data_IF_421903207487
#
_entry.id   IF_421903207487
#
_cell.length_a   1.000
_cell.length_b   1.000
_cell.length_c   1.000
_cell.angle_alpha   90.00
_cell.angle_beta   90.00
_cell.angle_gamma   90.00
#
_symmetry.space_group_name_H-M   'P 1'
#
loop_
_entity.id
_entity.type
_entity.pdbx_description
1 polymer ?
#
# COMPACT_ATOMS: atom_id res chain seq x y z
N UNK A 1 -30.03 40.86 56.99
CA UNK A 1 -29.83 39.60 57.11
C UNK A 1 -29.42 39.72 55.46
N UNK A 2 -28.83 40.13 54.46
CA UNK A 2 -28.34 40.13 53.47
C UNK A 2 -27.01 38.68 53.20
N UNK A 3 -27.52 37.71 52.38
CA UNK A 3 -27.20 36.61 51.88
C UNK A 3 -25.95 37.35 50.48
N UNK A 4 -24.74 36.23 51.49
CA UNK A 4 -23.80 36.72 50.04
C UNK A 4 -23.71 35.39 48.84
N UNK A 5 -24.01 35.52 47.73
CA UNK A 5 -23.78 34.06 46.95
C UNK A 5 -22.33 34.44 45.85
N UNK A 6 -21.34 33.33 46.33
CA UNK A 6 -20.10 33.53 45.84
C UNK A 6 -20.42 32.52 44.56
N UNK A 7 -20.66 32.83 43.36
CA UNK A 7 -20.40 31.58 42.35
C UNK A 7 -19.03 31.04 41.87
N UNK A 8 -18.64 30.13 41.96
CA UNK A 8 -17.45 29.13 42.23
C UNK A 8 -17.60 28.94 40.32
N UNK A 9 -17.24 29.37 39.64
CA UNK A 9 -17.05 29.16 38.19
C UNK A 9 -15.58 28.22 38.07
N UNK A 10 -16.26 26.58 37.69
CA UNK A 10 -15.67 25.68 37.28
C UNK A 10 -14.87 25.41 36.07
N UNK A 11 -13.55 25.99 35.59
CA UNK A 11 -13.18 25.77 34.35
C UNK A 11 -12.70 24.08 34.08
N UNK A 12 -13.90 23.41 33.67
CA UNK A 12 -13.34 22.25 32.91
C UNK A 12 -12.75 22.38 31.57
N UNK A 13 -11.33 22.03 31.69
CA UNK A 13 -10.52 21.39 31.29
C UNK A 13 -10.65 20.55 30.17
N UNK A 14 -11.44 20.78 29.06
CA UNK A 14 -11.05 19.97 27.59
C UNK A 14 -9.80 19.29 27.77
N UNK A 15 -9.60 18.61 28.26
CA UNK A 15 -8.29 17.55 27.76
C UNK A 15 -8.81 16.88 25.88
N UNK A 16 -8.86 17.46 25.19
CA UNK A 16 -8.71 17.40 23.82
C UNK A 16 -7.63 16.38 23.76
N UNK A 17 -8.18 14.83 23.92
CA UNK A 17 -7.29 13.65 22.97
C UNK A 17 -7.30 13.65 21.51
N UNK A 18 -6.15 13.86 21.27
CA UNK A 18 -6.01 13.37 19.88
C UNK A 18 -7.10 11.93 19.39
N UNK A 19 -8.01 12.26 18.71
CA UNK A 19 -8.87 11.49 18.03
C UNK A 19 -7.82 10.17 17.28
N UNK A 20 -7.65 9.32 17.81
CA UNK A 20 -7.22 8.03 17.23
C UNK A 20 -7.31 7.89 15.82
N UNK A 21 -6.55 8.23 14.79
CA UNK A 21 -6.21 8.19 13.43
C UNK A 21 -6.76 6.49 12.77
N UNK A 22 -8.43 6.60 12.84
CA UNK A 22 -9.07 5.46 12.78
C UNK A 22 -10.12 5.93 11.47
N UNK A 23 -9.46 6.06 10.26
CA UNK A 23 -10.66 5.66 8.99
C UNK A 23 -9.45 5.88 7.77
N UNK A 24 -7.92 5.24 7.83
CA UNK A 24 -6.71 5.24 7.24
C UNK A 24 -6.82 3.69 6.12
N UNK A 25 -6.83 2.54 6.42
CA UNK A 25 -7.12 1.18 5.39
C UNK A 25 -7.95 0.84 4.62
N UNK A 26 -9.49 0.13 5.33
CA UNK A 26 -10.36 -0.11 4.91
C UNK A 26 -10.70 0.75 3.74
N UNK A 27 -10.77 2.10 3.99
CA UNK A 27 -11.67 3.01 2.99
C UNK A 27 -10.47 3.26 1.80
N UNK A 28 -9.18 3.19 2.42
CA UNK A 28 -8.16 3.39 1.03
C UNK A 28 -8.20 2.52 0.28
N UNK A 29 -8.37 0.85 0.83
CA UNK A 29 -8.76 -0.31 -0.14
C UNK A 29 -9.78 -0.05 -0.69
N UNK A 30 -11.05 0.23 -0.02
CA UNK A 30 -12.31 0.37 -0.72
C UNK A 30 -11.61 1.39 -1.92
N UNK A 31 -11.67 2.51 -2.08
CA UNK A 31 -11.41 3.57 -2.66
C UNK A 31 -10.33 2.76 -3.98
N UNK A 32 -9.71 2.21 -4.01
CA UNK A 32 -9.22 1.43 -4.80
C UNK A 32 -10.38 0.55 -5.68
N UNK A 33 -11.32 0.39 -5.09
CA UNK A 33 -12.13 -0.42 -5.96
C UNK A 33 -13.85 0.48 -6.08
N UNK A 34 -13.53 1.48 -5.63
CA UNK A 34 -14.61 1.99 -6.02
C UNK A 34 -14.35 2.94 -7.65
N UNK A 35 -12.76 3.02 -8.03
CA UNK A 35 -12.41 3.35 -9.44
C UNK A 35 -12.62 2.50 -10.21
N UNK A 36 -12.50 1.04 -10.20
CA UNK A 36 -12.72 0.03 -11.38
C UNK A 36 -13.76 -0.65 -10.87
N UNK A 37 -14.77 -1.21 -10.86
CA UNK A 37 -15.76 -2.11 -10.70
C UNK A 37 -15.15 -3.13 -11.53
N UNK A 38 -15.60 -4.38 -10.20
CA UNK A 38 -15.38 -5.58 -11.01
C UNK A 38 -16.01 -6.00 -11.60
N UNK A 39 -17.60 -5.56 -11.73
CA UNK A 39 -18.19 -6.17 -12.91
C UNK A 39 -18.44 -4.77 -13.60
N UNK A 40 -18.41 -5.17 -15.08
CA UNK A 40 -18.11 -3.78 -15.94
C UNK A 40 -17.48 -4.22 -17.47
N UNK A 41 -17.15 -3.24 -18.47
CA UNK A 41 -16.41 -3.02 -19.17
C UNK A 41 -14.87 -3.61 -18.96
N UNK A 42 -14.42 -4.52 -20.04
CA UNK A 42 -13.07 -5.12 -19.76
C UNK A 42 -12.11 -4.06 -20.15
N UNK A 43 -12.17 -3.02 -20.98
CA UNK A 43 -11.56 -2.03 -21.20
C UNK A 43 -11.58 -0.69 -20.40
N UNK A 44 -10.67 -0.11 -20.09
CA UNK A 44 -10.38 0.84 -18.75
C UNK A 44 -9.64 1.74 -19.57
N UNK A 45 -10.79 3.04 -19.81
CA UNK A 45 -9.77 4.19 -20.58
C UNK A 45 -8.77 4.72 -19.68
N UNK A 46 -7.64 5.38 -19.71
CA UNK A 46 -6.55 6.17 -19.53
C UNK A 46 -6.96 6.82 -18.10
N UNK A 47 -7.72 8.05 -18.43
CA UNK A 47 -8.41 8.46 -17.25
C UNK A 47 -8.98 8.04 -15.92
N UNK A 48 -9.70 6.99 -15.99
CA UNK A 48 -9.99 5.59 -15.25
C UNK A 48 -8.80 5.20 -14.48
N UNK A 49 -7.64 4.67 -15.23
CA UNK A 49 -6.48 4.19 -14.89
C UNK A 49 -5.30 5.07 -14.38
N UNK A 50 -5.32 6.38 -14.73
CA UNK A 50 -5.03 7.31 -14.02
C UNK A 50 -5.36 7.62 -12.39
N UNK A 51 -6.65 7.69 -12.21
CA UNK A 51 -7.43 7.83 -10.96
C UNK A 51 -6.79 6.58 -10.59
N UNK A 52 -7.13 5.64 -10.68
CA UNK A 52 -6.78 3.78 -10.17
C UNK A 52 -5.21 4.28 -9.68
N UNK A 53 -4.05 4.86 -10.46
CA UNK A 53 -3.01 4.77 -9.78
C UNK A 53 -2.60 5.39 -8.73
N UNK A 54 -3.79 7.05 -8.96
CA UNK A 54 -3.69 7.63 -7.34
C UNK A 54 -4.55 6.89 -6.18
N UNK A 55 -5.21 6.26 -6.45
CA UNK A 55 -5.90 5.20 -5.51
C UNK A 55 -4.87 4.45 -4.79
N UNK A 56 -4.32 3.47 -5.64
CA UNK A 56 -3.29 2.72 -4.96
C UNK A 56 -2.00 3.10 -4.07
N UNK A 57 -1.76 4.41 -5.11
CA UNK A 57 -0.52 5.31 -4.41
C UNK A 57 -1.00 5.77 -2.87
N UNK A 58 -2.23 6.56 -3.38
CA UNK A 58 -2.67 6.94 -1.72
C UNK A 58 -2.39 5.78 -0.51
N UNK A 59 -3.34 4.23 -0.85
CA UNK A 59 -3.23 3.09 -0.27
C UNK A 59 -1.73 2.95 -0.19
N UNK A 60 -0.58 2.59 -0.65
CA UNK A 60 0.88 2.42 -0.07
C UNK A 60 1.39 3.26 0.40
N UNK A 61 1.43 5.19 0.52
CA UNK A 61 1.98 5.69 1.33
C UNK A 61 1.37 5.37 2.53
N UNK A 62 -0.14 5.45 2.33
CA UNK A 62 -0.52 5.20 3.90
C UNK A 62 0.15 3.98 4.89
N UNK A 63 -0.23 2.70 4.01
CA UNK A 63 0.68 1.83 4.64
C UNK A 63 2.04 2.10 4.62
N UNK A 64 3.42 2.50 4.17
CA UNK A 64 4.24 2.77 3.88
C UNK A 64 4.55 3.57 5.61
N UNK A 65 4.05 4.38 5.84
CA UNK A 65 3.90 5.72 6.66
C UNK A 65 3.96 4.78 8.20
N UNK A 66 3.01 3.99 8.20
CA UNK A 66 2.96 3.05 9.69
C UNK A 66 4.27 2.05 9.66
N UNK A 67 4.77 1.48 8.70
CA UNK A 67 6.37 0.78 8.89
C UNK A 67 7.09 1.57 9.13
N UNK A 68 7.77 0.68 10.58
CA UNK A 68 8.73 1.88 11.71
C UNK A 68 9.93 1.20 10.38
N UNK A 69 11.08 2.50 10.18
CA UNK A 69 12.49 2.12 9.84
C UNK A 69 13.19 1.55 10.42
N UNK A 70 14.22 1.20 10.16
CA UNK A 70 15.48 0.03 10.78
C UNK A 70 16.41 1.82 10.90
N UNK A 71 17.15 1.63 12.38
CA UNK A 71 18.00 2.49 12.62
C UNK A 71 19.21 2.00 11.85
N UNK A 72 20.25 2.89 11.20
CA UNK A 72 21.44 2.69 11.10
C UNK A 72 22.43 1.51 11.40
N UNK A 73 22.17 1.20 12.16
CA UNK A 73 22.71 0.06 12.90
C UNK A 73 22.21 -1.27 12.67
N UNK A 74 20.99 -1.08 12.81
CA UNK A 74 19.94 -2.57 12.42
C UNK A 74 20.14 -2.48 10.87
N UNK A 75 19.93 -1.72 10.39
CA UNK A 75 20.36 -1.55 8.65
C UNK A 75 22.03 -2.31 8.14
N UNK A 76 22.74 -1.87 9.09
CA UNK A 76 24.29 -2.21 8.45
C UNK A 76 23.97 -3.29 9.39
N UNK A 77 23.73 -4.11 10.56
CA UNK A 77 23.33 -5.78 11.12
C UNK A 77 23.13 -6.40 10.24
N UNK A 78 21.60 -6.05 9.50
CA UNK A 78 21.15 -6.72 8.72
C UNK A 78 21.69 -7.10 7.28
N UNK A 79 22.32 -6.02 6.63
CA UNK A 79 23.34 -6.11 5.69
C UNK A 79 24.37 -7.07 5.95
N UNK A 80 24.61 -7.35 6.85
CA UNK A 80 26.12 -8.48 7.31
C UNK A 80 25.39 -9.54 7.79
N UNK A 81 24.50 -9.90 8.17
CA UNK A 81 23.78 -11.27 8.27
C UNK A 81 22.98 -11.73 7.58
N UNK A 82 22.36 -10.91 6.19
CA UNK A 82 22.21 -11.56 4.81
C UNK A 82 22.98 -12.37 3.85
N UNK A 83 24.36 -11.46 4.58
CA UNK A 83 25.21 -12.20 3.62
C UNK A 83 26.48 -13.76 4.00
N UNK A 84 25.69 -13.77 5.70
CA UNK A 84 26.17 -14.84 6.13
C UNK A 84 25.64 -16.16 5.93
N UNK A 85 26.33 -17.36 6.25
CA UNK A 85 25.54 -18.56 6.33
C UNK A 85 25.65 -19.23 7.67
N UNK A 86 24.93 -20.84 7.09
CA UNK A 86 24.36 -20.95 8.77
C UNK A 86 23.31 -20.60 9.51
N UNK A 87 23.60 -20.54 10.63
CA UNK A 87 22.97 -20.23 12.09
C UNK A 87 22.81 -18.81 11.69
N UNK A 88 23.49 -18.00 11.56
CA UNK A 88 23.37 -16.29 11.76
C UNK A 88 22.51 -16.08 10.50
N UNK A 89 22.78 -16.32 9.21
CA UNK A 89 21.36 -15.94 8.20
C UNK A 89 20.11 -16.53 8.61
N UNK A 90 20.14 -18.19 9.28
CA UNK A 90 18.63 -18.31 9.69
C UNK A 90 18.23 -17.69 11.02
N UNK A 91 18.93 -16.85 11.94
CA UNK A 91 18.60 -15.80 12.90
C UNK A 91 17.90 -14.86 12.57
N UNK A 92 18.68 -14.20 11.53
CA UNK A 92 18.83 -12.81 10.53
C UNK A 92 17.27 -13.17 9.98
N UNK A 93 17.16 -14.12 9.21
CA UNK A 93 15.89 -14.10 8.31
C UNK A 93 14.72 -14.03 9.62
N UNK A 94 14.65 -14.86 10.45
CA UNK A 94 13.45 -15.17 11.64
C UNK A 94 13.59 -13.65 12.30
N UNK A 95 14.28 -12.36 12.25
CA UNK A 95 14.27 -11.72 13.07
C UNK A 95 13.43 -10.43 12.97
N UNK A 96 12.98 -9.44 13.33
CA UNK A 96 12.02 -8.27 13.62
C UNK A 96 12.97 -7.59 12.10
N UNK A 97 14.16 -7.56 12.58
CA UNK A 97 14.76 -6.41 11.67
C UNK A 97 14.48 -6.74 10.03
N UNK A 98 14.76 -7.78 10.06
CA UNK A 98 14.44 -8.84 8.43
C UNK A 98 13.40 -7.88 8.04
N UNK A 99 12.19 -8.63 9.04
CA UNK A 99 10.79 -8.38 8.47
C UNK A 99 10.41 -7.02 7.97
N UNK A 100 11.37 -5.53 9.13
CA UNK A 100 11.02 -4.39 8.56
C UNK A 100 11.97 -4.40 7.29
N UNK A 101 13.43 -4.31 6.99
CA UNK A 101 13.82 -4.75 6.14
C UNK A 101 13.15 -5.07 4.43
N UNK A 102 12.59 -5.92 4.55
CA UNK A 102 11.68 -7.03 3.57
C UNK A 102 10.51 -5.87 3.40
N UNK A 103 10.01 -5.26 4.44
CA UNK A 103 8.68 -4.47 4.32
C UNK A 103 8.99 -3.14 3.36
N UNK A 104 10.09 -2.41 4.06
CA UNK A 104 10.81 -1.14 3.33
C UNK A 104 10.83 -1.70 1.88
N UNK A 105 11.74 -2.53 1.55
CA UNK A 105 11.88 -3.22 0.11
C UNK A 105 10.99 -2.93 -0.95
N UNK A 106 10.14 -4.24 -0.15
CA UNK A 106 8.90 -4.52 -1.14
C UNK A 106 7.42 -2.94 -1.56
N UNK A 107 7.28 -2.71 0.28
CA UNK A 107 6.53 -1.40 -0.34
C UNK A 107 7.12 -0.60 -1.28
N UNK A 108 8.52 -0.08 -0.95
CA UNK A 108 9.58 1.04 -2.14
C UNK A 108 9.30 0.60 -3.09
N UNK A 109 9.46 -0.50 -3.35
CA UNK A 109 9.17 -1.12 -5.11
C UNK A 109 7.55 -1.23 -5.24
N UNK A 110 7.04 -1.22 -5.00
CA UNK A 110 5.61 -0.73 -5.41
C UNK A 110 5.10 0.85 -5.41
N UNK A 111 5.89 1.42 -4.57
CA UNK A 111 6.03 2.59 -4.90
C UNK A 111 6.86 3.52 -5.86
N UNK A 112 7.68 3.13 -6.45
CA UNK A 112 8.44 2.80 -7.34
C UNK A 112 7.96 2.78 -8.71
N UNK A 113 6.80 1.56 -8.97
CA UNK A 113 6.32 1.00 -9.91
C UNK A 113 5.30 2.03 -10.39
N UNK A 114 4.33 2.60 -9.12
CA UNK A 114 3.19 3.17 -9.32
C UNK A 114 4.03 4.57 -10.00
N UNK A 115 5.69 5.40 -9.60
CA UNK A 115 5.70 6.51 -9.93
C UNK A 115 6.39 5.96 -11.54
N UNK A 116 6.72 4.96 -11.88
CA UNK A 116 6.83 4.74 -13.32
C UNK A 116 5.83 4.84 -13.70
N UNK A 117 3.96 4.49 -13.34
CA UNK A 117 3.19 4.86 -14.21
C UNK A 117 2.79 5.65 -14.42
N UNK A 118 2.84 6.99 -13.46
CA UNK A 118 2.78 8.31 -13.49
C UNK A 118 3.22 8.81 -14.63
N UNK A 119 4.69 8.26 -15.01
CA UNK A 119 5.51 9.28 -15.89
C UNK A 119 5.33 8.97 -16.88
N UNK A 120 4.86 7.58 -17.24
CA UNK A 120 4.45 6.74 -18.72
C UNK A 120 2.93 7.42 -19.10
N UNK A 121 2.40 7.80 -18.35
CA UNK A 121 0.65 8.87 -18.71
C UNK A 121 1.58 10.43 -18.66
N UNK A 122 2.36 11.11 -18.24
CA UNK A 122 2.99 12.46 -18.41
C UNK A 122 3.83 12.38 -19.72
N UNK A 123 4.14 11.14 -19.81
CA UNK A 123 5.25 11.52 -21.40
C UNK A 123 4.84 10.93 -22.68
N UNK A 124 4.60 11.12 -23.27
CA UNK A 124 3.60 10.38 -24.54
C UNK A 124 5.01 9.50 -25.26
N UNK A 125 6.40 9.74 -24.53
CA UNK A 125 7.53 8.93 -25.61
C UNK A 125 7.01 7.45 -24.50
N UNK A 126 6.86 7.48 -23.48
CA UNK A 126 6.61 6.28 -22.46
C UNK A 126 5.11 5.78 -22.59
N UNK A 127 4.04 6.09 -22.94
CA UNK A 127 3.26 5.74 -23.66
C UNK A 127 2.73 3.56 -23.66
N UNK A 128 3.99 3.69 -24.60
CA UNK A 128 4.26 2.10 -24.88
C UNK A 128 4.76 1.16 -23.92
N UNK A 129 5.16 2.21 -22.67
CA UNK A 129 5.86 1.43 -21.72
C UNK A 129 4.86 0.90 -20.38
N UNK A 130 3.62 1.38 -20.56
CA UNK A 130 2.56 1.70 -19.29
C UNK A 130 2.02 -0.09 -19.11
N UNK A 131 2.36 -1.18 -19.96
CA UNK A 131 1.85 -2.13 -19.86
C UNK A 131 2.66 -3.22 -19.16
N UNK A 132 4.35 -2.64 -19.26
CA UNK A 132 5.09 -3.03 -18.20
C UNK A 132 5.85 -2.42 -16.92
N UNK A 133 5.23 -1.28 -16.89
CA UNK A 133 4.98 -1.00 -15.13
C UNK A 133 3.93 -1.22 -14.69
N UNK A 134 2.45 -1.75 -15.41
CA UNK A 134 1.55 -2.43 -14.55
C UNK A 134 2.11 -3.97 -14.13
N UNK A 135 2.82 -4.52 -14.80
CA UNK A 135 3.73 -6.06 -13.77
C UNK A 135 4.54 -5.60 -12.56
N UNK A 136 4.93 -4.40 -12.64
CA UNK A 136 5.24 -3.98 -11.41
C UNK A 136 4.39 -3.66 -10.58
N UNK A 137 3.41 -3.21 -10.70
CA UNK A 137 2.14 -2.91 -9.63
C UNK A 137 1.68 -4.43 -9.44
N UNK A 138 1.50 -5.59 -10.34
CA UNK A 138 1.20 -7.17 -9.97
C UNK A 138 2.27 -7.70 -8.64
N UNK A 139 3.24 -7.15 -9.20
CA UNK A 139 4.37 -7.81 -7.72
C UNK A 139 3.82 -7.31 -6.07
N UNK A 140 3.42 -6.14 -6.38
CA UNK A 140 2.97 -6.06 -4.97
C UNK A 140 1.50 -6.48 -4.45
N UNK A 141 1.38 -7.83 -5.13
CA UNK A 141 0.04 -8.19 -4.80
C UNK A 141 0.47 -9.72 -4.67
N UNK A 142 1.42 -9.63 -5.54
CA UNK A 142 1.51 -11.40 -5.76
C UNK A 142 2.03 -12.47 -4.66
N UNK A 143 2.73 -11.48 -3.45
CA UNK A 143 2.91 -12.25 -2.45
C UNK A 143 2.81 -11.26 -1.23
N UNK A 144 1.76 -11.36 -0.88
CA UNK A 144 0.83 -10.56 0.01
C UNK A 144 1.08 -11.67 0.89
N UNK A 145 0.87 -12.82 1.02
CA UNK A 145 1.04 -13.48 2.38
C UNK A 145 2.41 -12.89 2.88
N UNK A 146 3.52 -13.35 2.31
CA UNK A 146 4.56 -13.03 2.61
C UNK A 146 4.98 -12.15 3.33
N UNK A 147 4.41 -10.59 2.64
CA UNK A 147 4.04 -9.23 3.70
C UNK A 147 3.59 -9.13 4.83
N UNK A 148 2.18 -10.47 4.88
CA UNK A 148 1.35 -9.96 6.38
C UNK A 148 2.74 -11.20 7.15
N UNK A 149 2.62 -11.72 7.12
CA UNK A 149 3.72 -12.69 7.65
C UNK A 149 5.04 -11.88 8.18
N UNK A 150 5.76 -11.16 7.57
CA UNK A 150 6.67 -9.94 7.76
C UNK A 150 6.32 -8.96 8.73
N UNK A 151 5.32 -8.45 8.26
CA UNK A 151 4.38 -7.57 9.91
C UNK A 151 3.86 -8.24 10.71
N UNK A 152 3.48 -9.58 10.84
CA UNK A 152 3.03 -10.22 11.92
C UNK A 152 4.58 -10.33 12.77
N UNK A 153 5.29 -11.10 12.29
CA UNK A 153 6.87 -10.94 12.04
C UNK A 153 7.64 -9.45 13.26
N UNK A 154 7.07 -8.54 12.77
CA UNK A 154 7.63 -7.52 13.06
C UNK A 154 6.50 -6.57 14.10
N UNK A 155 5.74 -7.34 14.92
CA UNK A 155 4.30 -7.15 15.72
C UNK A 155 3.65 -5.98 15.22
N UNK A 156 3.56 -5.61 13.80
CA UNK A 156 2.68 -4.37 13.31
C UNK A 156 1.45 -5.37 13.11
N UNK A 157 0.85 -6.71 12.78
CA UNK A 157 -0.38 -6.73 12.39
C UNK A 157 -0.41 -8.17 12.88
N UNK A 158 -1.99 -8.79 13.04
CA UNK A 158 -2.13 -10.02 13.30
C UNK A 158 -3.03 -10.51 12.18
N UNK A 159 -2.91 -10.30 10.77
CA UNK A 159 -3.54 -10.63 9.57
C UNK A 159 -3.80 -9.65 8.49
N UNK A 160 -4.52 -10.06 7.48
CA UNK A 160 -5.25 -9.34 6.44
C UNK A 160 -6.04 -8.66 7.00
N UNK A 161 -7.00 -8.99 7.84
CA UNK A 161 -8.04 -8.04 8.74
C UNK A 161 -8.12 -7.08 9.71
N UNK A 162 -6.32 -6.54 9.84
CA UNK A 162 -6.25 -6.08 11.40
C UNK A 162 -6.16 -4.77 10.73
N UNK A 163 -6.82 -4.10 11.47
CA UNK A 163 -7.15 -2.20 10.98
C UNK A 163 -6.05 -1.65 11.01
N UNK A 164 -4.44 -1.36 10.88
CA UNK A 164 -3.72 -1.01 10.98
C UNK A 164 -2.80 -1.27 9.57
N UNK A 165 -3.13 -2.39 8.68
CA UNK A 165 -2.49 -3.30 7.57
C UNK A 165 -3.74 -3.88 7.34
N UNK A 166 -4.84 -3.33 6.36
CA UNK A 166 -5.39 -4.21 5.72
C UNK A 166 -5.45 -4.04 4.39
N UNK A 167 -5.73 -5.45 3.64
CA UNK A 167 -5.40 -6.05 2.60
C UNK A 167 -6.15 -7.16 2.29
N UNK A 168 -7.56 -6.96 2.82
CA UNK A 168 -8.34 -8.15 2.30
C UNK A 168 -8.55 -8.09 0.63
N UNK A 169 -8.96 -7.41 -0.10
CA UNK A 169 -9.20 -7.09 -0.96
C UNK A 169 -7.58 -7.48 -2.33
N UNK A 170 -6.85 -7.50 -1.68
CA UNK A 170 -5.76 -8.37 -2.24
C UNK A 170 -5.89 -8.93 -3.94
N UNK A 171 -6.56 -9.99 -3.88
CA UNK A 171 -6.96 -10.54 -5.08
C UNK A 171 -7.68 -9.97 -6.00
N UNK A 172 -8.64 -9.04 -5.26
CA UNK A 172 -9.11 -8.37 -6.41
C UNK A 172 -8.27 -7.47 -7.20
N UNK A 173 -7.93 -6.29 -6.29
CA UNK A 173 -7.04 -6.20 -7.26
C UNK A 173 -6.07 -6.52 -7.99
N UNK A 174 -5.12 -7.62 -8.06
CA UNK A 174 -4.42 -8.95 -8.56
C UNK A 174 -5.41 -8.66 -10.08
N UNK A 175 -6.79 -9.41 -9.65
CA UNK A 175 -7.57 -9.51 -10.79
C UNK A 175 -7.69 -8.62 -11.79
N UNK A 176 -8.14 -7.59 -10.94
CA UNK A 176 -8.37 -6.30 -11.73
C UNK A 176 -7.18 -5.68 -12.78
N UNK A 177 -5.84 -6.31 -12.04
CA UNK A 177 -4.93 -5.88 -12.57
C UNK A 177 -4.52 -6.41 -14.23
N UNK A 178 -4.63 -8.13 -13.99
CA UNK A 178 -4.16 -9.46 -14.83
C UNK A 178 -5.62 -8.65 -15.89
N UNK A 179 -6.92 -9.15 -15.74
CA UNK A 179 -8.02 -8.81 -16.60
C UNK A 179 -7.83 -7.56 -17.23
N UNK A 180 -8.26 -6.63 -16.29
CA UNK A 180 -8.29 -5.25 -17.44
C UNK A 180 -7.46 -4.19 -17.60
N UNK A 181 -6.76 -3.97 -16.21
CA UNK A 181 -5.43 -2.73 -16.58
C UNK A 181 -4.18 -3.28 -17.88
N UNK A 182 -3.89 -4.11 -17.25
CA UNK A 182 -2.44 -4.76 -18.62
C UNK A 182 -3.57 -4.67 -20.09
N UNK A 183 -4.33 -5.40 -20.22
CA UNK A 183 -5.27 -5.44 -21.46
C UNK A 183 -5.84 -4.52 -21.94
N UNK A 184 -5.93 -3.21 -21.10
CA UNK A 184 -5.98 -2.16 -22.04
C UNK A 184 -5.19 -1.63 -22.65
N UNK A 185 -4.20 -1.13 -21.28
CA UNK A 185 -2.94 -0.73 -21.45
C UNK A 185 -2.09 -1.24 -22.82
N UNK A 186 -2.58 -2.43 -23.21
CA UNK A 186 -1.59 -3.33 -24.39
C UNK A 186 -2.59 -2.91 -25.80
N UNK A 187 -3.87 -3.05 -25.16
CA UNK A 187 -4.73 -2.53 -26.59
C UNK A 187 -4.50 -1.23 -27.00
N UNK A 188 -4.38 -0.53 -25.94
CA UNK A 188 -3.91 1.39 -26.42
C UNK A 188 -2.67 1.48 -27.28
N UNK A 189 -1.68 0.36 -26.63
CA UNK A 189 -0.03 0.82 -27.28
C UNK A 189 -0.59 -0.06 -28.68
N UNK A 190 -0.74 -1.78 -28.65
CA UNK A 190 -1.36 -2.17 -30.32
C UNK A 190 -1.81 -2.04 -30.88
N UNK A 191 -3.72 -1.24 -30.66
CA UNK A 191 -4.02 -0.70 -31.42
C UNK A 191 -5.47 -1.85 -31.69
N UNK A 192 -5.30 -2.65 -30.57
CA UNK A 192 -6.10 -3.66 -30.38
C UNK A 192 -7.41 -3.36 -30.16
N UNK A 193 -8.56 -4.05 -30.34
CA UNK A 193 -9.74 -4.29 -29.48
C UNK A 193 -9.76 -5.61 -28.69
N UNK A 194 -10.40 -5.16 -27.35
CA UNK A 194 -11.02 -5.81 -26.40
C UNK A 194 -12.67 -6.50 -26.37
N UNK A 195 -12.53 -7.63 -26.59
CA UNK A 195 -13.64 -8.50 -26.74
C UNK A 195 -14.57 -8.29 -25.81
N UNK A 196 -15.96 -8.71 -25.42
CA UNK A 196 -16.57 -8.65 -23.87
C UNK A 196 -16.74 -9.70 -23.48
N UNK A 197 -15.94 -10.79 -24.08
CA UNK A 197 -16.70 -12.14 -24.25
C UNK A 197 -16.33 -12.76 -23.23
#
# INVERSE_FOLDING_TARGET
MFQNFALIASVSGFLLHPAPAVAGTKDLESAIFQVIPFRGEPYVPIETRKEYVAALRSYWQNFDSRVPRLSPSETQWINDEIGAQGERLIRALNSKEYALFSLDRDIGDCLKSLVRLEKAFAEPSQNQTEMFHWLGVVQCYSDLDSMMDYLRRAGLSNGKFDGPFYAAGASLTMDTLLDKLIPSAMADTMGWTISAD
#
